data_IF_400838615316
#
_entry.id   IF_400838615316
#
_cell.length_a   1.000
_cell.length_b   1.000
_cell.length_c   1.000
_cell.angle_alpha   90.00
_cell.angle_beta   90.00
_cell.angle_gamma   90.00
#
_symmetry.space_group_name_H-M   'P 1'
#
loop_
_entity.id
_entity.type
_entity.pdbx_description
1 polymer ?
#
# COMPACT_ATOMS: atom_id res chain seq x y z
N UNK A 1 1.97 45.57 -24.27
CA UNK A 1 2.63 46.54 -23.53
C UNK A 1 1.59 46.58 -22.20
N UNK A 2 2.55 45.71 -21.40
CA UNK A 2 1.84 45.93 -19.44
C UNK A 2 3.42 45.54 -19.10
N UNK A 3 3.39 46.62 -17.54
CA UNK A 3 4.27 46.72 -16.77
C UNK A 3 4.45 45.36 -16.00
N UNK A 4 5.67 44.82 -16.49
CA UNK A 4 6.45 43.51 -15.42
C UNK A 4 6.59 43.62 -14.30
N UNK A 5 5.42 43.53 -12.88
CA UNK A 5 6.10 43.39 -11.59
C UNK A 5 7.24 42.25 -10.84
N UNK A 6 8.50 43.09 -11.14
CA UNK A 6 9.57 42.25 -10.39
C UNK A 6 9.68 42.80 -8.68
N UNK A 7 9.74 41.96 -8.34
CA UNK A 7 9.72 41.85 -6.73
C UNK A 7 11.17 41.42 -6.16
N UNK A 8 11.71 42.38 -6.30
CA UNK A 8 13.09 42.03 -5.52
C UNK A 8 13.03 41.52 -3.62
N UNK A 9 13.05 40.88 -3.07
CA UNK A 9 13.54 40.34 -1.84
C UNK A 9 15.01 40.82 -1.80
N UNK A 10 15.32 42.05 -0.72
CA UNK A 10 16.50 42.06 0.04
C UNK A 10 17.13 41.08 0.95
N UNK A 11 18.05 40.71 0.46
CA UNK A 11 18.90 40.21 2.04
C UNK A 11 19.68 41.29 2.63
N UNK A 12 19.28 41.22 3.43
CA UNK A 12 19.63 41.55 4.96
C UNK A 12 20.39 41.19 6.34
N UNK A 13 21.35 41.29 5.99
CA UNK A 13 22.34 40.45 6.96
C UNK A 13 22.55 41.24 8.72
N UNK A 14 22.26 40.79 9.47
CA UNK A 14 22.58 41.30 10.59
C UNK A 14 22.71 40.09 11.75
N UNK A 15 24.61 40.13 12.06
CA UNK A 15 24.99 39.35 12.76
C UNK A 15 24.99 39.87 14.05
N UNK A 16 24.26 38.68 14.87
CA UNK A 16 25.19 38.23 16.42
C UNK A 16 24.57 38.82 17.29
N UNK A 17 23.58 38.25 18.45
CA UNK A 17 23.45 38.35 19.75
C UNK A 17 23.96 36.78 20.22
N UNK A 18 25.11 36.18 21.19
CA UNK A 18 24.75 34.77 21.56
C UNK A 18 24.01 35.54 22.87
N UNK A 19 22.91 34.55 23.61
CA UNK A 19 22.43 34.35 24.43
C UNK A 19 22.53 33.22 25.08
N UNK A 20 23.60 32.56 25.89
CA UNK A 20 23.52 31.25 26.46
C UNK A 20 22.27 31.17 27.51
N UNK A 21 21.14 30.38 27.40
CA UNK A 21 20.38 30.10 28.32
C UNK A 21 20.81 28.85 28.49
N UNK A 22 21.87 28.51 29.26
CA UNK A 22 21.74 26.68 30.16
C UNK A 22 20.73 26.82 31.43
N UNK A 23 19.99 25.46 31.35
CA UNK A 23 19.31 25.44 32.61
C UNK A 23 19.20 25.82 33.57
N UNK A 24 17.58 25.27 33.96
CA UNK A 24 17.16 24.55 35.03
C UNK A 24 15.50 24.12 34.74
N UNK A 25 15.30 22.61 35.17
CA UNK A 25 14.05 22.16 35.45
C UNK A 25 13.48 21.21 34.34
N UNK A 26 14.33 19.75 34.08
CA UNK A 26 13.60 19.23 34.82
C UNK A 26 12.30 19.08 34.96
N UNK A 27 11.55 18.82 34.30
CA UNK A 27 10.25 18.09 34.04
C UNK A 27 10.28 16.96 33.53
N UNK A 28 10.36 15.70 34.46
CA UNK A 28 9.95 14.70 33.69
C UNK A 28 8.54 14.54 33.28
N UNK A 29 9.17 14.17 31.71
CA UNK A 29 7.54 13.27 30.71
C UNK A 29 7.76 12.14 31.40
N UNK A 30 8.18 11.82 32.77
CA UNK A 30 7.77 9.87 32.91
C UNK A 30 6.21 10.04 32.95
N UNK A 31 5.62 9.60 31.82
CA UNK A 31 4.60 9.58 31.12
C UNK A 31 4.66 9.10 29.60
N UNK A 32 5.85 8.39 29.16
CA UNK A 32 5.32 7.72 27.60
C UNK A 32 4.18 6.73 28.36
N UNK A 33 3.58 7.11 27.82
CA UNK A 33 1.85 6.13 27.71
C UNK A 33 3.53 4.90 27.07
N UNK A 34 3.02 3.77 28.25
CA UNK A 34 4.01 2.64 27.37
C UNK A 34 3.43 2.33 26.41
N UNK A 35 4.44 2.93 24.91
CA UNK A 35 4.14 2.57 23.92
C UNK A 35 3.87 0.29 23.61
N UNK A 36 2.64 0.75 24.02
CA UNK A 36 2.09 -1.27 23.85
C UNK A 36 2.99 -2.08 22.65
N UNK A 37 3.18 -3.13 23.35
CA UNK A 37 3.76 -4.01 21.96
C UNK A 37 3.55 -3.69 20.67
N UNK A 38 1.97 -3.75 20.56
CA UNK A 38 1.51 -3.22 19.31
C UNK A 38 1.28 -2.15 18.63
N UNK A 39 1.38 -0.59 19.28
CA UNK A 39 1.31 0.38 18.98
C UNK A 39 2.27 0.55 17.80
N UNK A 40 1.83 1.45 17.07
CA UNK A 40 2.35 2.12 15.87
C UNK A 40 3.04 3.46 16.50
N UNK A 41 4.10 4.03 15.89
CA UNK A 41 4.70 4.79 15.91
C UNK A 41 4.10 5.77 14.49
N UNK A 42 3.62 7.11 14.44
CA UNK A 42 3.42 8.20 13.89
C UNK A 42 4.47 8.44 12.42
N UNK A 43 5.98 7.85 12.76
CA UNK A 43 6.67 7.82 11.27
C UNK A 43 6.68 6.87 10.63
N UNK A 44 6.14 5.76 11.15
CA UNK A 44 6.15 4.63 10.63
C UNK A 44 5.13 4.78 9.33
N UNK A 45 3.66 5.50 9.71
CA UNK A 45 2.57 5.54 8.84
C UNK A 45 3.28 6.46 8.14
N UNK A 46 3.26 7.94 8.79
CA UNK A 46 3.84 8.83 7.35
C UNK A 46 5.18 7.97 6.37
N UNK A 47 5.63 7.44 6.96
CA UNK A 47 6.83 6.29 5.97
C UNK A 47 6.13 5.68 4.91
N UNK A 48 5.39 5.22 5.31
CA UNK A 48 3.99 4.46 4.18
C UNK A 48 3.43 5.07 3.69
N UNK A 49 2.52 6.27 3.53
CA UNK A 49 1.63 6.90 3.01
C UNK A 49 2.94 7.44 2.26
N UNK A 50 4.11 7.84 2.44
CA UNK A 50 5.28 8.58 1.71
C UNK A 50 6.15 7.48 0.17
N UNK A 51 5.71 5.90 0.91
CA UNK A 51 6.14 4.65 -0.41
C UNK A 51 4.98 4.13 -1.06
N UNK A 52 3.62 5.03 -1.24
CA UNK A 52 2.97 4.25 -1.84
C UNK A 52 3.07 3.70 -3.22
N UNK A 53 3.01 2.75 -3.64
CA UNK A 53 3.71 2.56 -5.10
C UNK A 53 2.88 2.68 -6.48
N UNK A 54 1.83 3.24 -6.08
CA UNK A 54 1.04 3.96 -7.09
C UNK A 54 0.28 4.96 -6.76
N UNK A 55 -0.32 6.13 -8.19
CA UNK A 55 -0.66 7.30 -7.11
C UNK A 55 -2.29 7.14 -7.02
N UNK A 56 -3.03 7.61 -6.05
CA UNK A 56 -4.30 7.72 -5.62
C UNK A 56 -4.54 8.33 -4.39
N UNK A 57 -6.15 8.55 -3.68
CA UNK A 57 -6.00 9.06 -2.71
C UNK A 57 -5.85 8.13 -1.80
N UNK A 58 -5.04 8.10 -0.66
CA UNK A 58 -4.45 7.27 0.31
C UNK A 58 -5.13 7.76 1.33
N UNK A 59 -6.03 6.12 1.84
CA UNK A 59 -6.51 5.80 3.06
C UNK A 59 -5.61 5.41 4.45
N UNK A 60 -5.14 5.74 5.05
CA UNK A 60 -4.37 5.32 6.52
C UNK A 60 -5.79 4.88 7.42
N UNK A 61 -5.49 4.00 7.82
CA UNK A 61 -6.10 2.58 8.76
C UNK A 61 -5.41 2.85 9.64
N UNK A 62 -5.51 3.22 10.96
CA UNK A 62 -5.25 3.10 11.95
C UNK A 62 -6.34 3.00 12.74
N UNK A 63 -6.78 1.57 13.30
CA UNK A 63 -7.79 1.56 14.21
C UNK A 63 -6.90 1.53 16.11
N UNK A 64 -7.67 2.75 16.18
CA UNK A 64 -7.53 3.26 17.30
C UNK A 64 -8.20 2.46 18.22
N UNK A 65 -7.55 1.29 18.60
CA UNK A 65 -8.56 0.08 19.55
C UNK A 65 -8.35 0.63 21.15
N UNK A 66 -8.62 1.17 21.65
CA UNK A 66 -8.62 1.89 22.88
C UNK A 66 -10.09 2.63 23.27
N UNK A 67 -10.87 1.16 23.24
CA UNK A 67 -12.38 1.24 23.83
C UNK A 67 -12.87 -0.29 23.76
N UNK A 68 -12.56 -1.21 23.45
CA UNK A 68 -13.01 -2.65 22.95
C UNK A 68 -12.75 -3.52 23.93
N UNK A 69 -13.47 -3.90 24.94
CA UNK A 69 -13.21 -5.05 26.39
C UNK A 69 -13.42 -6.45 25.27
N UNK A 70 -12.89 -7.07 24.55
CA UNK A 70 -13.20 -8.22 23.73
C UNK A 70 -11.64 -8.60 23.46
N UNK A 71 -11.01 -9.39 23.62
CA UNK A 71 -10.07 -10.46 22.98
C UNK A 71 -9.19 -9.48 21.61
N UNK A 72 -8.21 -8.55 21.55
CA UNK A 72 -7.68 -8.21 20.75
C UNK A 72 -7.06 -8.92 19.67
N UNK A 73 -7.44 -9.04 18.96
CA UNK A 73 -6.66 -9.18 17.44
C UNK A 73 -5.60 -7.69 16.96
N UNK A 74 -4.29 -6.73 17.28
CA UNK A 74 -3.34 -5.81 17.02
C UNK A 74 -3.75 -6.39 15.73
N UNK A 75 -4.48 -5.19 14.86
CA UNK A 75 -4.49 -4.63 13.70
C UNK A 75 -2.94 -4.32 13.15
N UNK A 76 -2.26 -4.48 12.02
CA UNK A 76 -0.98 -4.02 11.92
C UNK A 76 -1.35 -2.34 10.72
N UNK A 77 -0.59 -1.58 11.17
CA UNK A 77 -0.58 -0.72 10.56
C UNK A 77 -0.75 -0.70 9.06
N UNK A 78 -1.78 0.09 8.23
CA UNK A 78 -1.44 -0.27 7.21
C UNK A 78 -2.12 1.61 6.52
N UNK A 79 -1.39 1.29 4.93
CA UNK A 79 -2.02 2.46 3.94
C UNK A 79 -2.42 1.89 2.91
N UNK A 80 -3.50 2.33 2.36
CA UNK A 80 -4.11 1.74 1.61
C UNK A 80 -4.76 2.82 0.12
N UNK A 81 -4.66 2.70 -1.46
CA UNK A 81 -5.21 3.16 -2.36
C UNK A 81 -6.18 2.00 -3.16
N UNK A 82 -7.34 2.74 -3.03
CA UNK A 82 -7.96 2.19 -4.03
C UNK A 82 -8.13 2.95 -5.14
N UNK A 83 -7.81 1.65 -6.43
CA UNK A 83 -7.49 1.64 -7.94
C UNK A 83 -8.79 1.73 -8.53
N UNK A 84 -9.66 2.75 -8.62
CA UNK A 84 -10.84 2.78 -9.82
C UNK A 84 -10.47 2.19 -11.53
N UNK A 85 -10.98 1.26 -11.78
CA UNK A 85 -10.83 0.78 -13.29
C UNK A 85 -10.27 2.45 -14.25
N UNK A 86 -10.64 3.29 -14.44
CA UNK A 86 -9.87 4.07 -14.97
C UNK A 86 -8.26 4.59 -14.65
N UNK A 87 -8.33 3.68 -13.75
CA UNK A 87 -6.54 4.23 -13.01
C UNK A 87 -5.72 2.94 -13.23
N UNK A 88 -6.98 1.47 -13.50
CA UNK A 88 -5.82 0.47 -14.08
C UNK A 88 -5.90 0.14 -15.35
N UNK A 89 -6.75 0.81 -16.39
CA UNK A 89 -6.96 0.81 -17.62
C UNK A 89 -7.28 1.92 -18.53
N UNK A 90 -6.33 2.47 -19.39
CA UNK A 90 -6.95 2.81 -20.32
C UNK A 90 -7.95 3.47 -21.08
N UNK A 91 -8.80 2.48 -20.97
CA UNK A 91 -10.13 2.02 -20.90
C UNK A 91 -10.97 2.46 -20.42
N UNK A 92 -12.34 3.42 -20.43
CA UNK A 92 -12.94 3.75 -19.60
C UNK A 92 -14.17 2.78 -19.83
N UNK A 93 -14.02 1.83 -18.57
CA UNK A 93 -15.18 0.50 -17.45
C UNK A 93 -16.70 1.69 -17.26
N UNK A 94 -17.57 1.31 -18.42
CA UNK A 94 -18.72 1.46 -17.93
C UNK A 94 -19.41 1.05 -16.77
N UNK A 95 -19.15 0.74 -15.51
CA UNK A 95 -19.44 -0.24 -14.69
C UNK A 95 -21.08 -0.07 -14.05
N UNK A 96 -21.82 1.18 -14.63
CA UNK A 96 -23.18 1.41 -13.89
C UNK A 96 -24.03 0.85 -15.16
N UNK A 97 -23.37 0.44 -16.36
CA UNK A 97 -24.24 -0.23 -17.42
C UNK A 97 -24.47 -1.56 -17.19
N UNK A 98 -25.13 -2.54 -16.69
CA UNK A 98 -25.71 -3.64 -16.54
C UNK A 98 -25.18 -4.29 -17.72
N UNK A 99 -25.37 -3.95 -18.55
CA UNK A 99 -25.57 -4.33 -19.94
C UNK A 99 -24.46 -4.34 -21.00
N UNK A 100 -23.27 -3.72 -20.24
CA UNK A 100 -21.84 -3.88 -20.91
C UNK A 100 -21.54 -5.29 -21.17
N UNK A 101 -21.49 -5.60 -22.12
CA UNK A 101 -22.06 -7.03 -22.75
C UNK A 101 -20.49 -8.19 -22.45
N UNK A 102 -19.20 -7.25 -22.09
CA UNK A 102 -17.85 -7.24 -22.14
C UNK A 102 -17.58 -6.70 -20.65
N UNK A 103 -17.34 -8.18 -20.23
CA UNK A 103 -16.60 -8.14 -18.76
C UNK A 103 -15.25 -7.49 -18.60
N UNK A 104 -14.84 -6.67 -17.61
CA UNK A 104 -14.08 -6.01 -17.27
C UNK A 104 -12.46 -6.63 -17.57
N UNK A 105 -11.42 -6.30 -18.69
CA UNK A 105 -10.27 -6.90 -18.72
C UNK A 105 -9.53 -7.50 -17.51
N UNK A 106 -9.78 -8.01 -16.14
CA UNK A 106 -9.15 -8.01 -14.46
C UNK A 106 -7.38 -8.72 -15.39
N UNK A 107 -7.47 -9.53 -16.39
CA UNK A 107 -6.09 -10.35 -16.35
C UNK A 107 -4.94 -8.74 -17.42
N UNK A 108 -5.32 -7.98 -18.16
CA UNK A 108 -4.61 -7.24 -18.21
C UNK A 108 -4.17 -6.04 -17.44
N UNK A 109 -5.69 -5.77 -16.70
CA UNK A 109 -5.34 -5.04 -15.69
C UNK A 109 -4.47 -5.25 -14.68
N UNK A 110 -4.29 -6.80 -14.06
CA UNK A 110 -3.88 -7.65 -13.18
C UNK A 110 -2.31 -7.62 -13.82
N UNK A 111 -2.07 -7.44 -15.14
CA UNK A 111 -0.62 -6.98 -15.77
C UNK A 111 -0.36 -5.67 -15.66
N UNK A 112 -1.50 -4.70 -15.97
CA UNK A 112 -1.01 -3.43 -15.88
C UNK A 112 -0.18 -2.97 -13.99
N UNK A 113 -1.14 -3.64 -13.33
CA UNK A 113 -1.10 -3.23 -11.55
C UNK A 113 0.48 -3.89 -11.30
N UNK A 114 1.08 -5.42 -11.79
CA UNK A 114 1.94 -6.38 -11.67
C UNK A 114 3.54 -5.45 -11.75
N UNK A 115 3.32 -4.61 -13.13
CA UNK A 115 4.24 -3.82 -13.79
C UNK A 115 4.73 -2.48 -13.01
N UNK A 116 3.64 -1.96 -12.59
CA UNK A 116 3.34 -0.42 -11.74
C UNK A 116 4.41 -0.87 -10.07
N UNK A 117 3.77 -2.14 -9.99
CA UNK A 117 4.39 -2.74 -8.39
C UNK A 117 5.96 -2.65 -8.56
N UNK A 118 6.38 -3.34 -9.47
CA UNK A 118 7.67 -3.52 -9.76
C UNK A 118 8.35 -2.94 -10.22
N UNK A 119 8.02 -1.82 -10.88
CA UNK A 119 8.24 -0.40 -11.33
C UNK A 119 8.72 0.09 -9.88
N UNK A 120 7.89 0.51 -9.31
CA UNK A 120 8.17 1.09 -7.57
C UNK A 120 9.28 0.22 -6.84
N UNK A 121 9.52 -0.69 -7.35
CA UNK A 121 10.81 -1.62 -6.70
C UNK A 121 9.97 -2.89 -5.66
N UNK A 122 8.46 -2.88 -5.93
CA UNK A 122 8.12 -4.07 -5.05
C UNK A 122 8.55 -5.51 -5.91
N UNK A 123 9.17 -6.18 -4.54
CA UNK A 123 9.62 -7.77 -4.76
C UNK A 123 8.63 -8.26 -4.66
N UNK A 124 7.91 -9.42 -5.97
CA UNK A 124 7.17 -9.94 -5.86
C UNK A 124 7.22 -11.46 -5.08
N UNK A 125 6.46 -12.04 -4.34
CA UNK A 125 6.33 -12.94 -3.48
C UNK A 125 5.01 -13.68 -3.95
N UNK A 126 3.74 -13.66 -3.94
CA UNK A 126 3.43 -14.39 -5.10
C UNK A 126 1.96 -13.26 -5.58
N UNK A 127 1.49 -14.62 -6.82
CA UNK A 127 0.77 -13.89 -7.74
C UNK A 127 -0.39 -15.53 -7.99
N UNK A 128 -1.51 -14.59 -7.62
CA UNK A 128 -2.48 -15.73 -7.95
C UNK A 128 -3.82 -15.03 -9.08
N UNK A 129 -3.84 -16.01 -10.12
CA UNK A 129 -5.17 -15.31 -11.40
C UNK A 129 -6.46 -16.34 -10.37
N UNK A 130 -7.66 -16.04 -10.36
CA UNK A 130 -8.54 -16.57 -9.75
C UNK A 130 -9.36 -16.78 -11.17
N UNK A 131 -10.52 -17.81 -11.27
CA UNK A 131 -10.96 -17.96 -13.02
C UNK A 131 -12.46 -18.51 -12.23
N UNK A 132 -13.27 -17.74 -12.89
CA UNK A 132 -14.80 -18.66 -12.55
C UNK A 132 -14.60 -19.69 -13.59
N UNK A 133 -14.59 -21.11 -12.84
CA UNK A 133 -14.87 -22.61 -13.76
C UNK A 133 -15.58 -22.65 -14.52
N UNK A 134 -17.63 -21.66 -14.25
CA UNK A 134 -18.43 -21.62 -14.56
C UNK A 134 -18.72 -20.90 -15.89
N UNK A 135 -17.69 -19.91 -15.62
CA UNK A 135 -17.80 -18.75 -17.04
C UNK A 135 -16.30 -18.67 -18.17
N UNK A 136 -15.50 -19.25 -17.39
CA UNK A 136 -14.30 -19.73 -17.86
C UNK A 136 -13.10 -17.94 -17.97
N UNK A 137 -13.31 -17.44 -17.28
CA UNK A 137 -12.79 -16.19 -17.31
C UNK A 137 -11.88 -15.61 -15.79
N UNK A 138 -10.86 -14.80 -15.98
CA UNK A 138 -11.00 -14.37 -14.55
C UNK A 138 -11.19 -13.38 -14.16
N UNK A 139 -12.03 -14.36 -12.76
CA UNK A 139 -12.22 -13.37 -11.69
C UNK A 139 -11.70 -12.12 -10.90
N UNK A 140 -10.55 -12.40 -10.39
CA UNK A 140 -9.35 -11.74 -9.76
C UNK A 140 -7.90 -11.81 -10.05
N UNK A 141 -7.62 -11.33 -9.93
CA UNK A 141 -5.80 -10.83 -9.78
C UNK A 141 -5.48 -10.55 -8.60
N UNK A 142 -4.61 -11.61 -7.90
CA UNK A 142 -3.99 -11.08 -6.57
C UNK A 142 -2.52 -11.10 -6.55
N UNK A 143 -1.94 -10.09 -5.99
CA UNK A 143 -0.26 -9.98 -5.64
C UNK A 143 -0.01 -9.80 -4.38
N UNK A 144 1.25 -10.14 -4.08
CA UNK A 144 1.32 -10.14 -2.13
C UNK A 144 3.18 -10.09 -3.13
N UNK A 145 3.62 -8.93 -2.18
CA UNK A 145 5.35 -8.50 -2.29
C UNK A 145 5.86 -8.03 -0.99
N UNK A 146 6.77 -7.63 -1.21
CA UNK A 146 7.54 -6.52 0.25
C UNK A 146 7.84 -5.68 -0.77
N UNK A 147 8.23 -4.52 -0.28
CA UNK A 147 9.01 -3.10 -0.18
C UNK A 147 9.60 -2.44 0.70
N UNK A 148 10.53 -2.18 0.61
CA UNK A 148 11.85 -1.87 1.34
C UNK A 148 10.96 0.07 1.22
N UNK A 149 10.98 0.55 2.91
CA UNK A 149 10.61 1.54 3.23
C UNK A 149 11.35 2.34 4.01
N UNK A 150 12.14 2.95 4.05
CA UNK A 150 13.03 3.71 5.13
C UNK A 150 13.81 2.78 5.33
N UNK A 151 13.77 2.64 7.05
CA UNK A 151 14.37 1.27 7.22
C UNK A 151 13.76 0.35 8.18
N UNK A 152 12.38 0.01 6.99
CA UNK A 152 11.96 -1.55 7.22
C UNK A 152 11.25 -1.82 5.86
N UNK A 153 10.66 -2.74 6.11
CA UNK A 153 10.35 -3.80 5.00
C UNK A 153 8.31 -4.12 4.56
N UNK A 154 8.22 -3.33 3.96
CA UNK A 154 6.68 -3.21 4.31
C UNK A 154 5.94 -4.55 3.45
N UNK A 155 4.94 -4.92 4.28
CA UNK A 155 4.44 -5.94 3.09
C UNK A 155 3.29 -5.27 2.28
N UNK A 156 3.09 -5.95 1.17
CA UNK A 156 2.45 -5.45 -0.30
C UNK A 156 1.14 -6.48 -0.27
N UNK A 157 -0.16 -6.21 -0.02
CA UNK A 157 -0.99 -6.70 -0.95
C UNK A 157 -1.75 -6.01 -2.02
N UNK A 158 -2.39 -6.32 -2.98
CA UNK A 158 -2.89 -5.57 -4.11
C UNK A 158 -3.36 -6.93 -5.06
N UNK A 159 -4.72 -6.30 -5.63
CA UNK A 159 -4.99 -6.97 -6.47
C UNK A 159 -6.16 -6.04 -7.17
N UNK A 160 -6.54 -6.74 -8.40
CA UNK A 160 -7.91 -6.73 -9.43
C UNK A 160 -8.98 -7.43 -9.18
N UNK A 161 -10.28 -7.18 -9.25
CA UNK A 161 -11.72 -7.56 -9.43
C UNK A 161 -12.58 -6.83 -10.11
N UNK A 162 -13.72 -7.51 -9.79
CA UNK A 162 -14.46 -6.50 -11.09
C UNK A 162 -15.02 -5.39 -10.59
N UNK A 163 -14.98 -5.15 -9.55
CA UNK A 163 -15.23 -3.95 -9.29
C UNK A 163 -13.95 -3.09 -9.54
N UNK A 164 -13.03 -3.26 -9.69
CA UNK A 164 -11.73 -2.19 -9.47
C UNK A 164 -10.66 -2.93 -8.54
N UNK A 165 -9.67 -2.10 -8.12
CA UNK A 165 -8.64 -2.37 -7.61
C UNK A 165 -7.78 -2.06 -6.07
N UNK A 166 -7.28 -2.24 -5.85
CA UNK A 166 -6.26 -1.69 -4.74
C UNK A 166 -4.88 -2.56 -4.62
N UNK A 167 -3.80 -1.62 -3.61
CA UNK A 167 -2.89 -1.47 -2.76
C UNK A 167 -2.91 -0.78 -1.75
N UNK A 168 -2.74 -2.56 -0.44
CA UNK A 168 -1.99 -1.56 0.40
C UNK A 168 -0.89 -2.08 1.31
N UNK A 169 -0.02 -1.38 1.69
CA UNK A 169 1.07 -1.20 2.35
C UNK A 169 0.78 -1.90 3.95
N UNK A 170 1.55 -2.43 4.38
CA UNK A 170 1.45 -3.12 5.78
C UNK A 170 3.06 -2.79 6.73
N UNK A 171 3.18 -2.05 7.53
CA UNK A 171 4.13 -2.11 7.96
C UNK A 171 4.29 -3.04 9.45
N UNK A 172 5.74 -3.04 9.80
CA UNK A 172 6.12 -3.91 10.78
C UNK A 172 5.34 -3.41 11.92
N UNK A 173 5.12 -3.97 13.30
CA UNK A 173 5.55 -2.59 14.94
C UNK A 173 6.19 -2.67 14.95
N UNK A 174 6.74 -1.68 15.93
CA UNK A 174 7.69 -1.12 16.55
C UNK A 174 8.66 -2.28 17.29
N UNK A 175 8.17 -3.52 17.70
CA UNK A 175 8.73 -4.12 18.86
C UNK A 175 9.01 -5.19 17.27
N UNK A 176 8.74 -5.36 16.18
CA UNK A 176 8.94 -6.37 15.53
C UNK A 176 10.72 -6.35 14.92
N UNK A 177 11.33 -7.23 14.18
CA UNK A 177 12.28 -6.87 13.29
C UNK A 177 11.90 -5.92 11.90
N UNK A 178 12.82 -5.39 11.30
CA UNK A 178 12.93 -4.69 10.46
C UNK A 178 12.23 -5.32 9.16
N UNK A 179 11.89 -6.23 9.05
CA UNK A 179 12.14 -7.43 7.92
C UNK A 179 10.76 -9.06 8.80
N UNK A 180 9.24 -9.07 9.63
CA UNK A 180 9.36 -9.82 9.72
C UNK A 180 8.83 -11.07 8.96
N UNK A 181 8.51 -11.10 7.78
CA UNK A 181 7.77 -11.43 6.74
C UNK A 181 9.13 -12.79 6.19
N UNK A 182 10.26 -12.18 6.17
CA UNK A 182 11.20 -12.98 5.62
C UNK A 182 10.87 -13.96 4.01
N UNK A 183 9.93 -13.43 4.03
CA UNK A 183 9.31 -13.59 2.63
C UNK A 183 10.60 -13.87 1.48
N UNK A 184 10.69 -15.11 0.58
CA UNK A 184 11.38 -15.39 -0.75
C UNK A 184 10.68 -14.54 -1.66
N UNK A 185 11.44 -13.72 -3.11
CA UNK A 185 10.42 -13.60 -4.02
C UNK A 185 10.55 -14.72 -4.84
N UNK A 186 9.69 -14.22 -6.07
CA UNK A 186 9.05 -15.32 -6.95
C UNK A 186 10.43 -15.91 -7.81
N UNK A 187 10.40 -16.87 -7.62
CA UNK A 187 11.33 -17.45 -8.54
C UNK A 187 10.75 -18.47 -9.73
N UNK A 188 11.03 -18.07 -11.18
CA UNK A 188 10.06 -18.48 -11.88
C UNK A 188 8.85 -17.93 -13.23
N UNK A 189 8.05 -18.53 -13.99
CA UNK A 189 7.25 -17.86 -14.34
C UNK A 189 5.58 -18.10 -13.54
N UNK A 190 4.75 -16.68 -13.81
CA UNK A 190 3.78 -16.40 -13.01
C UNK A 190 2.88 -16.58 -13.76
N UNK A 191 1.38 -16.69 -13.63
CA UNK A 191 0.59 -16.64 -14.99
C UNK A 191 -0.05 -15.19 -15.43
N UNK A 192 0.72 -14.27 -14.79
CA UNK A 192 0.08 -12.58 -15.92
C UNK A 192 1.92 -12.67 -16.67
N UNK A 193 2.35 -13.66 -16.63
CA UNK A 193 4.08 -13.33 -18.03
C UNK A 193 3.23 -14.35 -19.18
N UNK A 194 2.11 -14.95 -18.95
CA UNK A 194 1.04 -15.32 -20.11
C UNK A 194 1.36 -14.20 -21.11
N UNK A 195 0.58 -14.38 -22.36
CA UNK A 195 0.20 -13.48 -23.25
C UNK A 195 -1.39 -13.63 -23.11
N UNK A 196 -2.07 -14.61 -22.64
CA UNK A 196 -3.29 -14.70 -22.42
C UNK A 196 -3.90 -14.80 -20.87
N UNK A 197 -4.61 -14.68 -20.62
CA UNK A 197 -5.49 -15.37 -19.35
C UNK A 197 -5.62 -17.15 -19.28
N UNK A 198 -5.18 -17.37 -17.68
CA UNK A 198 -5.39 -18.97 -17.91
C UNK A 198 -6.45 -19.34 -17.67
N UNK A 199 -7.06 -21.15 -18.22
CA UNK A 199 -7.95 -21.59 -18.28
C UNK A 199 -8.37 -22.05 -16.69
N UNK A 200 -8.10 -21.87 -15.80
CA UNK A 200 -8.09 -22.30 -14.71
C UNK A 200 -7.08 -20.94 -13.58
N UNK A 201 -7.76 -21.37 -12.05
CA UNK A 201 -7.41 -20.64 -11.04
C UNK A 201 -5.99 -21.09 -10.79
N UNK A 202 -5.20 -20.03 -10.97
CA UNK A 202 -3.44 -20.80 -10.89
C UNK A 202 -2.99 -19.85 -9.29
N UNK A 203 -1.85 -20.59 -8.91
CA UNK A 203 -1.06 -19.53 -7.71
C UNK A 203 0.35 -20.07 -8.22
N UNK A 204 1.67 -18.79 -8.20
CA UNK A 204 2.82 -18.98 -7.93
C UNK A 204 2.92 -18.21 -6.67
N UNK A 205 3.89 -19.10 -6.07
CA UNK A 205 4.60 -18.46 -4.74
C UNK A 205 3.50 -19.48 -3.45
N UNK A 206 4.12 -19.17 -2.19
CA UNK A 206 3.03 -19.47 -0.96
C UNK A 206 1.72 -18.54 -1.07
N UNK A 207 1.17 -19.82 -0.78
CA UNK A 207 -0.22 -19.21 -0.18
C UNK A 207 -0.09 -18.58 0.94
N UNK A 208 -0.62 -17.27 1.22
CA UNK A 208 -0.49 -16.65 1.98
C UNK A 208 -1.78 -16.36 3.09
N UNK A 209 -2.71 -17.05 2.55
CA UNK A 209 -4.24 -16.57 3.17
C UNK A 209 -4.78 -16.27 2.31
N UNK A 210 -6.26 -16.08 2.56
CA UNK A 210 -7.09 -15.32 2.08
C UNK A 210 -7.05 -14.08 2.44
N UNK A 211 -6.04 -13.18 3.32
CA UNK A 211 -6.02 -12.50 3.51
C UNK A 211 -5.19 -11.96 4.35
N UNK A 212 -3.79 -12.21 3.64
CA UNK A 212 -2.50 -11.96 4.90
C UNK A 212 -2.40 -10.96 5.10
N UNK A 213 -2.62 -9.46 5.18
CA UNK A 213 -2.32 -8.23 5.67
C UNK A 213 -3.70 -7.45 5.55
N UNK A 214 -5.19 -8.11 5.01
CA UNK A 214 -6.13 -6.58 5.23
C UNK A 214 -7.05 -6.77 3.50
N UNK A 215 -8.68 -7.23 3.86
CA UNK A 215 -9.00 -7.20 2.96
C UNK A 215 -9.62 -6.07 2.09
N UNK A 216 -9.54 -6.56 0.91
CA UNK A 216 -9.46 -5.85 -0.32
C UNK A 216 -11.18 -5.81 -0.47
N UNK A 217 -11.24 -3.84 -1.01
CA UNK A 217 -12.78 -3.46 -1.16
C UNK A 217 -13.57 -4.15 -1.72
N UNK A 218 -14.98 -4.36 -1.86
CA UNK A 218 -15.98 -4.89 -2.44
C UNK A 218 -15.75 -6.68 -2.13
N UNK A 219 -14.77 -7.07 -2.08
CA UNK A 219 -15.25 -9.06 -1.82
C UNK A 219 -16.25 -9.22 -0.28
#
# INVERSE_FOLDING_TARGET
MGPTTRWQVRRGGATVTAAAVALTLTGCAFGTDKIGPDETDEARLAALESAMPVDGDVDLELRDLRGSSVAYVAERPSARVELPWDDLTDEQVDLDDPLADDPPPIFDAGVALRDRLVDAGVTLVTVTCEVDARQGHVTAVKLAGTLPVDVFTAAVSAGVVERGGGVTLHAPFHTEPTDPWELEPLTGETCLDSTAPPASTTTTGPDLGPDPFGSIPGS
#
